data_IF_317825749469
#
_entry.id   IF_317825749469
#
_cell.length_a   1.000
_cell.length_b   1.000
_cell.length_c   1.000
_cell.angle_alpha   90.00
_cell.angle_beta   90.00
_cell.angle_gamma   90.00
#
_symmetry.space_group_name_H-M   'P 1'
#
loop_
_entity.id
_entity.type
_entity.pdbx_description
1 polymer ?
#
# COMPACT_ATOMS: atom_id res chain seq x y z
N UNK A 1 -11.88 -27.94 13.77
CA UNK A 1 -11.20 -26.75 14.07
C UNK A 1 -9.87 -26.13 13.97
N UNK A 2 -8.57 -26.71 13.68
CA UNK A 2 -7.42 -25.88 13.15
C UNK A 2 -7.66 -25.78 11.78
N UNK A 3 -8.38 -26.14 11.14
CA UNK A 3 -9.14 -26.25 9.45
C UNK A 3 -9.40 -24.66 9.25
N UNK A 4 -10.36 -25.09 9.69
CA UNK A 4 -11.69 -23.67 9.59
C UNK A 4 -10.91 -22.81 10.29
N UNK A 5 -10.41 -22.50 10.73
CA UNK A 5 -9.57 -21.35 11.56
C UNK A 5 -8.30 -20.89 10.07
N UNK A 6 -7.29 -21.75 9.33
CA UNK A 6 -6.91 -21.54 8.33
C UNK A 6 -7.61 -21.31 7.13
N UNK A 7 -8.42 -21.69 6.83
CA UNK A 7 -9.65 -21.28 5.21
C UNK A 7 -9.68 -19.80 5.31
N UNK A 8 -10.60 -19.53 6.94
CA UNK A 8 -11.47 -18.26 6.95
C UNK A 8 -10.09 -16.77 6.69
N UNK A 9 -8.98 -17.90 7.43
CA UNK A 9 -7.66 -16.43 7.07
C UNK A 9 -6.92 -16.44 5.32
N UNK A 10 -7.48 -17.57 4.81
CA UNK A 10 -7.08 -17.45 3.70
C UNK A 10 -8.56 -16.76 3.19
N UNK A 11 -9.30 -16.92 2.63
CA UNK A 11 -10.82 -16.63 2.21
C UNK A 11 -10.31 -14.28 2.39
N UNK A 12 -9.67 -14.24 3.99
CA UNK A 12 -9.48 -13.02 4.43
C UNK A 12 -8.34 -12.36 3.44
N UNK A 13 -7.47 -12.75 3.49
CA UNK A 13 -5.68 -12.83 2.75
C UNK A 13 -6.70 -12.50 1.18
N UNK A 14 -7.05 -13.31 0.24
CA UNK A 14 -7.76 -13.21 -0.52
C UNK A 14 -8.68 -11.88 -1.31
N UNK A 15 -9.83 -11.86 0.12
CA UNK A 15 -11.12 -10.72 0.33
C UNK A 15 -9.65 -9.45 -0.16
N UNK A 16 -9.30 -8.93 1.03
CA UNK A 16 -7.58 -8.32 0.89
C UNK A 16 -7.10 -7.41 -0.73
N UNK A 17 -6.58 -8.73 -0.88
CA UNK A 17 -5.59 -8.54 -2.00
C UNK A 17 -6.85 -8.51 -3.34
N UNK A 18 -7.91 -8.72 -3.41
CA UNK A 18 -9.15 -8.68 -4.41
C UNK A 18 -8.82 -7.20 -4.14
N UNK A 19 -9.36 -6.71 -3.06
CA UNK A 19 -9.90 -5.59 -2.58
C UNK A 19 -9.12 -4.38 -3.09
N UNK A 20 -7.91 -4.74 -2.66
CA UNK A 20 -6.63 -3.53 -3.45
C UNK A 20 -6.55 -3.37 -4.28
N UNK A 21 -7.01 -4.60 -5.33
CA UNK A 21 -6.53 -4.53 -6.70
C UNK A 21 -7.91 -3.50 -7.48
N UNK A 22 -9.27 -4.29 -6.88
CA UNK A 22 -10.06 -3.63 -7.29
C UNK A 22 -9.74 -1.98 -7.02
N UNK A 23 -9.33 -1.98 -6.00
CA UNK A 23 -9.03 -0.01 -5.67
C UNK A 23 -8.01 0.53 -6.33
N UNK A 24 -7.20 -0.55 -6.67
CA UNK A 24 -6.23 0.61 -7.87
C UNK A 24 -6.73 0.38 -9.54
N UNK A 25 -7.58 -0.25 -9.69
CA UNK A 25 -7.97 -0.41 -11.09
C UNK A 25 -8.79 0.72 -11.68
N UNK A 26 -10.12 1.12 -10.18
CA UNK A 26 -10.72 2.32 -10.08
C UNK A 26 -10.15 3.32 -10.21
N UNK A 27 -9.40 3.88 -9.31
CA UNK A 27 -8.06 4.42 -9.03
C UNK A 27 -7.38 5.16 -10.45
N UNK A 28 -6.90 4.39 -11.16
CA UNK A 28 -6.53 4.34 -12.52
C UNK A 28 -7.33 4.39 -13.61
N UNK A 29 -8.32 4.43 -13.64
CA UNK A 29 -9.90 4.44 -14.22
C UNK A 29 -10.57 5.91 -14.16
N UNK A 30 -10.76 5.99 -12.47
CA UNK A 30 -11.23 7.23 -12.61
C UNK A 30 -10.84 8.92 -12.06
N UNK A 31 -9.49 8.61 -11.64
CA UNK A 31 -8.98 9.57 -11.46
C UNK A 31 -8.21 10.34 -12.65
N UNK A 32 -8.09 9.65 -13.31
CA UNK A 32 -7.87 10.37 -15.03
C UNK A 32 -8.78 11.16 -15.81
N UNK A 33 -9.65 10.58 -15.30
CA UNK A 33 -11.24 11.29 -16.21
C UNK A 33 -11.49 12.20 -15.28
N UNK A 34 -11.57 12.11 -14.34
CA UNK A 34 -12.31 13.76 -13.38
C UNK A 34 -10.74 14.93 -13.11
N UNK A 35 -9.83 14.59 -14.45
CA UNK A 35 -8.72 15.20 -14.29
C UNK A 35 -8.55 16.05 -15.36
N UNK A 36 -8.57 17.73 -15.54
CA UNK A 36 -7.97 18.16 -16.81
C UNK A 36 -6.85 17.60 -17.59
N UNK A 37 -6.65 17.78 -18.80
CA UNK A 37 -5.70 17.76 -19.52
C UNK A 37 -4.36 18.53 -19.37
N UNK A 38 -4.58 19.53 -18.83
CA UNK A 38 -3.61 20.37 -18.24
C UNK A 38 -2.80 19.83 -17.05
N UNK A 39 -3.86 19.46 -16.00
CA UNK A 39 -3.45 19.00 -14.77
C UNK A 39 -2.67 17.14 -14.77
N UNK A 40 -3.08 16.65 -15.95
CA UNK A 40 -2.82 14.93 -15.90
C UNK A 40 -1.16 14.85 -15.79
N UNK A 41 -0.42 15.70 -16.27
CA UNK A 41 0.65 15.14 -15.89
C UNK A 41 1.20 15.02 -14.27
N UNK A 42 0.95 16.21 -13.48
CA UNK A 42 0.78 16.14 -12.02
C UNK A 42 -0.17 15.10 -11.10
N UNK A 43 -1.38 14.43 -12.02
CA UNK A 43 -1.84 13.79 -11.16
C UNK A 43 -1.36 12.31 -11.39
N UNK A 44 -0.72 11.94 -12.56
CA UNK A 44 0.20 11.08 -12.81
C UNK A 44 1.12 10.54 -12.13
N UNK A 45 1.74 12.05 -11.40
CA UNK A 45 2.74 11.78 -10.58
C UNK A 45 2.61 11.58 -9.47
N UNK A 46 1.10 12.03 -8.74
CA UNK A 46 0.38 10.84 -7.73
C UNK A 46 0.05 9.60 -8.01
N UNK A 47 -0.72 9.48 -8.62
CA UNK A 47 -1.22 8.21 -9.23
C UNK A 47 -0.25 7.08 -9.44
N UNK A 48 0.71 7.26 -10.54
CA UNK A 48 1.89 6.05 -10.34
C UNK A 48 2.21 5.44 -9.05
N UNK A 49 2.99 6.00 -7.99
CA UNK A 49 3.39 5.63 -6.99
C UNK A 49 2.10 5.10 -6.13
N UNK A 50 0.67 5.81 -5.86
CA UNK A 50 0.01 4.99 -5.38
C UNK A 50 -0.52 3.96 -5.93
N UNK A 51 -1.01 3.59 -7.15
CA UNK A 51 -1.07 2.35 -8.15
C UNK A 51 0.22 1.25 -7.71
N UNK A 52 1.23 1.74 -7.77
CA UNK A 52 2.39 0.53 -7.07
C UNK A 52 2.25 0.32 -6.13
N UNK A 53 2.04 0.78 -5.43
CA UNK A 53 2.15 0.31 -3.56
C UNK A 53 1.04 -0.65 -3.32
N UNK A 54 0.05 -0.03 -4.32
CA UNK A 54 -2.08 -0.63 -4.02
C UNK A 54 -1.51 -2.44 -4.48
N UNK A 55 -0.57 -2.36 -6.53
CA UNK A 55 -0.51 -3.92 -6.32
C UNK A 55 0.52 -4.21 -5.68
N UNK A 56 1.66 -3.80 -5.03
CA UNK A 56 2.08 -4.70 -4.48
C UNK A 56 1.57 -5.36 -3.27
N UNK A 57 0.39 -4.16 -2.26
CA UNK A 57 -0.21 -5.21 -1.23
C UNK A 57 -1.04 -6.21 -2.00
N UNK A 58 -1.58 -5.73 -2.53
CA UNK A 58 -2.16 -6.90 -4.03
C UNK A 58 -1.43 -8.46 -3.67
N UNK A 59 -0.42 -8.68 -4.54
CA UNK A 59 0.62 -9.32 -4.56
C UNK A 59 1.04 -9.85 -3.17
N UNK A 60 1.54 -9.18 -2.48
CA UNK A 60 1.74 -9.30 -1.37
C UNK A 60 0.57 -10.55 -0.40
N UNK A 61 -0.74 -9.82 -0.15
CA UNK A 61 -1.54 -10.99 0.52
C UNK A 61 -1.61 -12.09 -0.22
N UNK A 62 -1.80 -12.08 -1.89
CA UNK A 62 -2.55 -13.26 -2.30
C UNK A 62 -0.86 -14.32 -2.40
N UNK A 63 0.26 -13.58 -2.32
CA UNK A 63 1.55 -14.60 -1.93
C UNK A 63 1.28 -15.54 -0.69
N UNK A 64 1.02 -14.28 0.09
CA UNK A 64 1.11 -14.53 1.92
C UNK A 64 0.33 -15.59 1.88
N UNK A 65 -0.50 -16.11 1.51
CA UNK A 65 -2.01 -17.34 1.45
C UNK A 65 -1.35 -18.43 1.63
N UNK A 66 -0.25 -18.44 0.37
CA UNK A 66 0.58 -19.59 0.41
C UNK A 66 1.81 -20.46 1.84
N UNK A 67 1.73 -19.44 2.14
CA UNK A 67 2.89 -19.64 3.82
C UNK A 67 2.41 -19.30 5.02
N UNK A 68 1.12 -19.20 5.25
CA UNK A 68 -0.15 -19.04 6.10
C UNK A 68 0.63 -20.13 6.84
N UNK A 69 1.17 -20.35 8.31
CA UNK A 69 1.21 -21.77 8.88
C UNK A 69 1.97 -23.05 8.73
N UNK A 70 2.86 -22.88 8.01
CA UNK A 70 3.51 -23.89 7.47
C UNK A 70 5.10 -23.72 7.49
N UNK A 71 5.48 -22.39 6.85
CA UNK A 71 6.85 -21.88 7.07
C UNK A 71 7.41 -20.49 7.13
N UNK A 72 8.23 -20.36 7.85
CA UNK A 72 8.72 -18.83 7.88
C UNK A 72 9.19 -18.17 6.83
N UNK A 73 8.27 -16.95 6.51
CA UNK A 73 9.10 -16.63 5.23
C UNK A 73 10.01 -16.45 4.36
N UNK A 74 10.26 -17.36 3.51
CA UNK A 74 11.69 -17.09 2.65
C UNK A 74 12.44 -15.80 2.76
N UNK A 75 13.85 -16.23 3.02
CA UNK A 75 14.43 -14.73 3.08
C UNK A 75 15.04 -14.24 2.06
N UNK A 76 14.60 -14.40 0.54
CA UNK A 76 14.51 -14.30 -0.47
C UNK A 76 13.71 -13.31 -0.70
N UNK A 77 12.06 -13.54 -0.40
CA UNK A 77 10.55 -12.58 -0.35
C UNK A 77 11.71 -11.73 0.56
N UNK A 78 11.69 -11.64 1.95
CA UNK A 78 11.72 -10.86 2.72
C UNK A 78 13.45 -9.73 2.35
N UNK A 79 14.18 -10.39 1.49
CA UNK A 79 15.01 -9.56 0.68
C UNK A 79 14.00 -8.47 -0.38
N UNK A 80 13.81 -9.25 -1.05
CA UNK A 80 12.65 -8.46 -2.26
C UNK A 80 11.84 -7.09 -1.20
N UNK A 81 11.42 -7.58 -0.48
CA UNK A 81 10.70 -6.23 0.76
C UNK A 81 11.20 -5.18 0.93
N UNK A 82 12.21 -6.13 1.53
CA UNK A 82 13.19 -4.66 1.93
C UNK A 82 13.61 -4.19 0.94
N UNK A 83 13.97 -4.38 -0.16
CA UNK A 83 14.18 -3.69 -1.56
C UNK A 83 13.20 -2.25 -1.92
N UNK A 84 11.82 -3.05 -1.94
CA UNK A 84 10.62 -2.50 -2.06
C UNK A 84 10.07 -1.03 -1.59
N UNK A 85 11.06 -1.23 0.35
CA UNK A 85 10.91 -0.46 1.14
C UNK A 85 11.52 1.36 0.90
N UNK A 86 12.80 1.00 0.22
CA UNK A 86 13.70 2.09 -0.32
C UNK A 86 12.94 2.37 -1.57
N UNK A 87 13.11 1.47 -2.55
CA UNK A 87 12.03 1.78 -3.90
C UNK A 87 10.99 2.40 -4.18
N UNK A 88 10.08 2.43 -2.93
CA UNK A 88 8.51 2.84 -2.73
C UNK A 88 8.72 4.69 -1.84
N UNK A 89 10.02 4.82 -1.66
CA UNK A 89 10.46 6.09 -0.91
C UNK A 89 10.53 7.10 -1.86
N UNK A 90 11.77 6.05 -2.88
CA UNK A 90 12.25 6.66 -3.76
C UNK A 90 11.29 7.59 -4.78
N UNK A 91 9.81 6.33 -5.25
CA UNK A 91 8.86 6.43 -5.77
C UNK A 91 7.88 7.81 -5.71
N UNK A 92 7.64 7.82 -4.14
CA UNK A 92 6.94 8.58 -3.27
C UNK A 92 7.65 9.97 -3.44
N UNK A 93 8.62 9.85 -3.16
CA UNK A 93 9.76 11.51 -3.43
C UNK A 93 9.77 11.93 -4.67
N UNK A 94 9.84 11.23 -5.97
CA UNK A 94 9.86 11.33 -7.54
C UNK A 94 8.80 11.78 -7.70
N UNK A 95 7.32 11.31 -6.92
CA UNK A 95 5.98 11.59 -7.39
C UNK A 95 5.86 12.99 -7.02
N UNK A 96 6.39 13.52 -5.66
CA UNK A 96 6.11 15.25 -5.22
C UNK A 96 7.05 15.48 -5.70
N UNK A 97 8.23 15.70 -6.61
CA UNK A 97 8.99 16.43 -7.29
C UNK A 97 8.19 16.82 -8.45
N UNK A 98 7.68 15.64 -9.37
CA UNK A 98 7.30 15.90 -10.31
C UNK A 98 5.87 16.78 -10.16
N UNK A 99 4.95 16.76 -8.96
CA UNK A 99 3.40 17.51 -8.52
C UNK A 99 4.25 18.57 -8.65
N UNK A 100 5.63 18.80 -7.72
CA UNK A 100 5.65 20.40 -7.48
C UNK A 100 6.44 20.90 -9.10
N UNK A 101 6.90 19.76 -9.75
CA UNK A 101 7.41 21.23 -11.51
C UNK A 101 5.86 20.65 -12.11
N UNK A 102 5.10 20.45 -12.18
CA UNK A 102 4.35 20.92 -12.85
C UNK A 102 2.84 20.78 -12.28
N UNK A 103 3.11 21.72 -11.43
CA UNK A 103 2.33 22.02 -10.07
C UNK A 103 0.28 22.95 -10.93
N UNK A 104 -0.46 21.69 -10.39
CA UNK A 104 -1.67 22.24 -10.78
C UNK A 104 -1.67 23.56 -11.20
N UNK A 105 -2.84 23.86 -12.30
CA UNK A 105 -3.54 24.94 -12.62
C UNK A 105 -4.46 25.72 -11.92
N UNK A 106 -5.11 24.79 -10.80
CA UNK A 106 -6.21 25.56 -10.16
C UNK A 106 -6.25 24.93 -8.21
N UNK A 107 -6.48 25.34 -7.47
CA UNK A 107 -6.47 25.07 -6.30
C UNK A 107 -7.47 23.71 -5.81
N UNK A 108 -8.35 23.49 -6.37
CA UNK A 108 -9.30 22.08 -6.34
C UNK A 108 -8.32 21.84 -7.28
N UNK A 109 -8.05 21.53 -8.65
CA UNK A 109 -6.72 20.39 -8.83
C UNK A 109 -5.18 20.08 -7.99
N UNK A 110 -5.15 21.44 -7.48
CA UNK A 110 -4.24 20.69 -6.28
C UNK A 110 -4.42 19.80 -5.38
N UNK A 111 -5.59 20.39 -4.88
CA UNK A 111 -5.60 19.71 -3.34
C UNK A 111 -6.45 18.04 -3.77
N UNK A 112 -7.05 18.04 -4.99
CA UNK A 112 -6.70 16.89 -5.58
C UNK A 112 -5.91 15.88 -5.66
N UNK A 113 -4.39 16.30 -6.16
CA UNK A 113 -3.26 15.61 -6.41
C UNK A 113 -2.93 15.19 -5.62
N UNK A 114 -2.91 16.19 -4.37
CA UNK A 114 -1.95 16.28 -3.46
C UNK A 114 -2.39 15.28 -2.40
N UNK A 115 -3.80 15.44 -2.08
CA UNK A 115 -5.03 13.94 -1.60
C UNK A 115 -4.89 12.49 -2.18
N UNK A 116 -4.92 13.01 -3.26
CA UNK A 116 -4.02 10.82 -3.95
C UNK A 116 -2.71 10.77 -3.83
N UNK A 117 -1.44 11.67 -3.79
CA UNK A 117 -0.01 11.39 -3.10
C UNK A 117 -0.39 11.00 -1.97
N UNK A 118 -1.08 12.40 -0.98
CA UNK A 118 -0.80 11.77 0.78
C UNK A 118 -1.82 10.25 1.26
N UNK A 119 -2.74 9.87 -0.12
CA UNK A 119 -3.29 8.51 0.28
C UNK A 119 -2.54 7.60 -0.11
N UNK A 120 -1.15 7.92 -0.75
CA UNK A 120 -0.35 6.83 -1.18
C UNK A 120 0.82 6.70 -0.20
N UNK A 121 1.02 7.70 0.39
CA UNK A 121 1.80 7.89 1.81
C UNK A 121 1.14 7.36 2.78
N UNK A 122 0.10 7.25 2.80
CA UNK A 122 -0.49 6.78 4.04
C UNK A 122 -0.62 5.25 3.90
N UNK A 123 -0.94 4.74 2.36
CA UNK A 123 -0.68 3.13 2.49
C UNK A 123 0.40 2.85 2.27
N UNK A 124 1.64 3.66 1.89
CA UNK A 124 2.90 3.47 1.95
C UNK A 124 3.65 2.92 3.29
N UNK A 125 2.82 4.01 4.52
CA UNK A 125 3.02 3.61 6.17
C UNK A 125 2.50 1.96 6.10
N UNK A 126 1.23 2.31 5.70
CA UNK A 126 0.56 1.08 6.57
C UNK A 126 0.73 -0.22 6.20
N UNK A 127 1.47 -0.38 5.17
CA UNK A 127 2.27 -1.64 4.56
C UNK A 127 3.43 -1.66 4.44
N UNK A 128 4.32 -0.59 5.16
CA UNK A 128 5.81 -0.92 5.13
C UNK A 128 6.26 -0.78 6.11
N UNK A 129 5.91 0.27 7.07
CA UNK A 129 6.81 0.98 8.20
C UNK A 129 5.55 0.72 9.62
N UNK A 130 4.12 0.73 9.90
CA UNK A 130 3.18 0.36 10.29
C UNK A 130 2.16 0.38 10.33
N UNK A 131 1.15 -0.67 10.46
CA UNK A 131 -0.16 -0.84 10.31
C UNK A 131 -0.85 -0.52 11.05
N UNK A 132 -1.51 0.38 10.15
CA UNK A 132 -2.39 1.55 10.47
C UNK A 132 -3.80 0.87 10.24
N UNK A 133 -3.93 0.09 9.40
CA UNK A 133 -5.63 -0.94 9.06
C UNK A 133 -6.13 -0.94 10.52
N UNK A 134 -6.91 -0.66 11.07
CA UNK A 134 -7.82 -0.34 12.06
C UNK A 134 -9.01 -0.12 11.44
N UNK A 135 -10.37 -1.03 11.68
CA UNK A 135 -11.54 -0.17 11.64
C UNK A 135 -12.13 1.22 12.08
N UNK A 136 -12.58 1.77 11.54
CA UNK A 136 -12.76 3.17 11.17
C UNK A 136 -13.00 3.77 12.87
N UNK A 137 -13.96 3.01 13.45
CA UNK A 137 -14.34 2.85 14.68
C UNK A 137 -13.49 2.65 16.04
N UNK A 138 -12.21 2.58 16.06
CA UNK A 138 -11.34 2.01 16.67
C UNK A 138 -9.94 3.12 16.66
N UNK A 139 -9.98 3.89 15.53
CA UNK A 139 -9.00 5.06 15.15
C UNK A 139 -8.33 5.45 16.17
N UNK A 140 -9.26 6.67 16.44
CA UNK A 140 -8.81 7.82 17.74
C UNK A 140 -8.44 7.50 18.90
N UNK A 141 -8.57 6.06 19.52
CA UNK A 141 -8.11 5.28 20.71
C UNK A 141 -6.99 4.59 20.95
N UNK A 142 -6.03 4.78 19.78
CA UNK A 142 -4.85 3.80 19.89
C UNK A 142 -3.65 4.10 18.91
N UNK A 143 -3.89 5.36 18.40
CA UNK A 143 -2.54 5.87 17.49
C UNK A 143 -1.20 5.95 18.37
N UNK A 144 -1.41 5.59 19.55
CA UNK A 144 0.13 5.80 20.62
C UNK A 144 0.75 4.38 20.32
N UNK A 145 -0.21 3.32 20.43
CA UNK A 145 0.42 1.98 20.39
C UNK A 145 1.03 1.50 18.57
N UNK A 146 2.40 1.85 18.47
CA UNK A 146 3.06 1.22 17.39
C UNK A 146 3.62 0.04 17.41
N UNK A 147 2.61 -0.86 16.93
CA UNK A 147 2.71 -2.13 16.77
C UNK A 147 3.16 -2.69 14.88
N UNK A 148 3.72 -3.32 15.62
CA UNK A 148 4.65 -3.68 14.02
C UNK A 148 3.84 -4.51 13.05
N UNK A 149 3.58 -4.55 11.52
CA UNK A 149 3.11 -4.55 10.66
C UNK A 149 3.47 -5.90 10.43
N UNK A 150 2.31 -7.29 10.22
CA UNK A 150 2.50 -8.38 9.92
C UNK A 150 3.54 -9.17 8.94
N UNK A 151 3.89 -8.00 7.92
CA UNK A 151 4.89 -8.28 6.75
C UNK A 151 6.23 -8.20 7.40
N UNK A 152 6.99 -7.09 8.43
CA UNK A 152 7.43 -7.09 9.42
C UNK A 152 8.00 -7.85 10.44
N UNK A 153 7.02 -8.65 10.93
CA UNK A 153 7.09 -9.55 12.25
C UNK A 153 7.36 -11.23 11.27
N UNK A 154 7.06 -11.47 9.92
CA UNK A 154 7.07 -11.95 9.10
C UNK A 154 8.73 -11.67 8.46
N UNK A 155 9.15 -10.77 8.36
CA UNK A 155 10.43 -10.64 7.95
C UNK A 155 11.61 -10.92 9.19
N UNK A 156 11.09 -10.72 10.30
CA UNK A 156 11.97 -11.05 11.39
C UNK A 156 12.14 -12.24 11.98
N UNK A 157 10.99 -12.80 11.81
CA UNK A 157 10.80 -14.33 12.25
C UNK A 157 11.58 -15.56 10.96
N UNK A 158 12.06 -15.24 9.84
CA UNK A 158 12.64 -15.33 8.95
C UNK A 158 14.51 -15.15 9.24
N UNK A 159 14.76 -14.47 10.67
CA UNK A 159 16.16 -14.53 11.03
C UNK A 159 16.77 -15.89 12.00
N UNK A 160 17.87 -16.34 11.30
CA UNK A 160 18.25 -17.59 12.19
C UNK A 160 18.66 -16.95 13.37
N UNK A 161 18.38 -17.42 14.55
CA UNK A 161 19.22 -16.49 15.63
C UNK A 161 20.47 -17.25 15.69
#
# INVERSE_FOLDING_TARGET
MPHDRREALRRKYLSLGVGELVAAAVFAVVLPRLTSAENAAAMWCALVPLLVILVQASVYWLAARRWVHSRPMPARIAAVYRGFRAFNVALLAAGLIGILVWMPSTIGAALLVLAVWAFGVVEYVNYFVVRLSYPVGSWLSRIGQWRTPRLVQDIQSSEPR
#
